data_IF_664573069443
#
_entry.id   IF_664573069443
#
_cell.length_a   1.000
_cell.length_b   1.000
_cell.length_c   1.000
_cell.angle_alpha   90.00
_cell.angle_beta   90.00
_cell.angle_gamma   90.00
#
_symmetry.space_group_name_H-M   'P 1'
#
loop_
_entity.id
_entity.type
_entity.pdbx_description
1 polymer ?
#
# COMPACT_ATOMS: atom_id res chain seq x y z
N UNK A 1 -17.17 -3.29 -6.72
CA UNK A 1 -18.66 -3.30 -6.04
C UNK A 1 -17.91 -2.82 -4.58
N UNK A 2 -17.97 -1.69 -3.61
CA UNK A 2 -17.11 -1.26 -2.54
C UNK A 2 -17.09 -2.39 -1.58
N UNK A 3 -16.18 -2.26 -0.50
CA UNK A 3 -16.41 -3.26 0.09
C UNK A 3 -17.04 -2.90 1.22
N UNK A 4 -17.92 -4.40 1.77
CA UNK A 4 -19.32 -4.27 2.66
C UNK A 4 -18.41 -3.78 4.28
N UNK A 5 -18.90 -3.08 4.79
CA UNK A 5 -18.40 -2.70 7.02
C UNK A 5 -18.26 -3.57 7.34
N UNK A 6 -19.06 -4.75 6.96
CA UNK A 6 -18.83 -6.08 7.80
C UNK A 6 -17.26 -6.47 7.48
N UNK A 7 -17.37 -6.76 6.45
CA UNK A 7 -15.68 -7.35 6.06
C UNK A 7 -14.55 -6.20 5.99
N UNK A 8 -14.87 -5.46 6.44
CA UNK A 8 -13.99 -4.37 7.02
C UNK A 8 -13.94 -4.48 7.96
N UNK A 9 -14.50 -4.28 9.32
CA UNK A 9 -14.52 -4.58 10.42
C UNK A 9 -14.01 -6.22 10.95
N UNK A 10 -14.02 -6.81 10.68
CA UNK A 10 -13.33 -8.37 10.09
C UNK A 10 -11.71 -8.06 10.19
N UNK A 11 -11.76 -7.48 9.02
CA UNK A 11 -10.27 -6.99 8.44
C UNK A 11 -9.92 -6.17 9.49
N UNK A 12 -10.16 -5.32 10.10
CA UNK A 12 -9.58 -4.48 11.02
C UNK A 12 -9.68 -5.17 12.37
N UNK A 13 -10.07 -6.84 12.86
CA UNK A 13 -9.08 -7.30 13.69
C UNK A 13 -8.11 -7.53 13.48
N UNK A 14 -7.53 -7.79 12.21
CA UNK A 14 -6.33 -8.50 11.80
C UNK A 14 -4.71 -7.23 11.62
N UNK A 15 -5.76 -5.51 11.17
CA UNK A 15 -5.33 -4.63 11.03
C UNK A 15 -6.20 -3.56 12.03
N UNK A 16 -5.36 -3.54 13.29
CA UNK A 16 -6.30 -2.55 13.91
C UNK A 16 -6.17 -1.18 13.79
N UNK A 17 -5.06 -0.44 13.23
CA UNK A 17 -4.97 0.68 12.34
C UNK A 17 -4.89 1.31 11.03
N UNK A 18 -6.17 0.46 10.62
CA UNK A 18 -6.93 0.45 9.19
C UNK A 18 -8.23 1.67 9.55
N UNK A 19 -8.25 2.48 9.05
CA UNK A 19 -9.36 3.87 8.74
C UNK A 19 -10.24 3.59 7.77
N UNK A 20 -11.12 4.07 7.73
CA UNK A 20 -12.17 4.43 6.70
C UNK A 20 -12.12 5.30 6.27
N UNK A 21 -11.87 5.94 5.28
CA UNK A 21 -11.30 7.29 5.04
C UNK A 21 -12.67 8.03 4.25
N UNK A 22 -13.41 6.95 3.56
CA UNK A 22 -14.69 7.42 2.89
C UNK A 22 -16.04 6.26 2.85
N UNK A 23 -16.44 6.24 3.60
CA UNK A 23 -18.00 5.53 3.45
C UNK A 23 -19.40 6.22 3.27
N UNK A 24 -20.26 5.18 2.69
CA UNK A 24 -21.97 5.62 2.63
C UNK A 24 -22.37 4.46 2.83
N UNK A 25 -23.45 4.20 3.21
CA UNK A 25 -24.36 3.53 3.92
C UNK A 25 -23.93 2.30 4.36
N UNK A 26 -24.34 0.91 3.69
CA UNK A 26 -23.07 -0.19 4.20
C UNK A 26 -21.75 -0.54 3.60
N UNK A 27 -20.98 0.47 3.03
CA UNK A 27 -19.78 0.19 2.29
C UNK A 27 -18.97 1.14 2.05
N UNK A 28 -18.00 1.21 2.53
CA UNK A 28 -16.03 1.63 2.52
C UNK A 28 -15.96 1.49 0.70
N UNK A 29 -15.40 3.34 0.89
CA UNK A 29 -14.94 2.80 -0.70
C UNK A 29 -13.32 3.77 -0.68
N UNK A 30 -12.64 4.14 0.10
CA UNK A 30 -11.43 4.28 0.60
C UNK A 30 -11.38 3.98 2.19
N UNK A 31 -9.64 3.12 2.19
CA UNK A 31 -9.35 3.03 3.37
C UNK A 31 -7.91 3.81 3.49
N UNK A 32 -7.62 3.85 4.57
CA UNK A 32 -5.85 4.36 5.12
C UNK A 32 -5.81 2.78 6.05
N UNK A 33 -4.25 2.68 5.79
CA UNK A 33 -3.91 1.86 6.60
C UNK A 33 -2.49 1.80 6.96
N UNK A 34 -1.65 1.46 8.11
CA UNK A 34 -0.34 1.97 8.59
C UNK A 34 0.38 0.43 8.46
N UNK A 35 1.32 0.03 7.78
CA UNK A 35 2.10 -1.46 7.31
C UNK A 35 3.29 -1.09 7.86
N UNK A 36 3.85 -1.52 8.51
CA UNK A 36 5.93 -2.11 8.97
C UNK A 36 6.38 -2.66 7.57
N UNK A 37 7.03 -2.24 7.01
CA UNK A 37 7.55 -2.41 5.93
C UNK A 37 9.11 -2.62 5.96
N UNK A 38 10.22 -2.89 5.10
CA UNK A 38 11.33 -2.87 4.90
C UNK A 38 11.79 -1.63 4.16
N UNK A 39 12.57 -0.17 3.99
CA UNK A 39 12.58 0.90 3.30
C UNK A 39 13.28 -0.04 1.45
N UNK A 40 13.93 -0.87 1.75
CA UNK A 40 14.29 -1.74 0.86
C UNK A 40 15.17 -2.70 0.97
N UNK A 41 16.12 -3.53 0.23
CA UNK A 41 16.73 -5.11 0.33
C UNK A 41 17.80 -4.64 1.07
N UNK A 42 18.85 -3.57 0.14
CA UNK A 42 20.07 -2.60 0.54
C UNK A 42 19.97 -2.35 1.58
N UNK A 43 18.92 -2.13 2.08
CA UNK A 43 18.52 -1.46 3.62
C UNK A 43 17.04 -1.97 4.42
N UNK A 44 16.79 -3.80 5.18
CA UNK A 44 16.18 -3.97 5.37
C UNK A 44 15.76 -3.55 7.02
N UNK A 45 15.59 -2.00 7.46
CA UNK A 45 15.48 -1.38 8.37
C UNK A 45 14.17 -0.74 8.05
N UNK A 46 13.61 -1.78 9.09
CA UNK A 46 11.45 -1.67 9.32
C UNK A 46 11.25 0.04 9.70
N UNK A 47 10.43 0.19 8.56
CA UNK A 47 9.68 1.49 8.97
C UNK A 47 8.28 1.51 8.22
N UNK A 48 7.53 2.39 8.94
CA UNK A 48 5.53 2.53 8.71
C UNK A 48 5.71 3.23 7.18
N UNK A 49 4.76 2.93 6.93
CA UNK A 49 4.11 3.07 5.46
C UNK A 49 2.82 3.63 5.97
N UNK A 50 2.35 4.43 5.52
CA UNK A 50 0.97 5.30 5.14
C UNK A 50 0.59 4.88 4.20
N UNK A 51 -0.82 4.21 4.01
CA UNK A 51 -1.11 3.33 3.30
C UNK A 51 -2.78 3.63 2.81
N UNK A 52 -2.74 4.50 1.37
CA UNK A 52 -4.25 4.90 0.62
C UNK A 52 -4.44 3.88 -0.27
N UNK A 53 -5.74 3.36 -0.05
CA UNK A 53 -6.40 2.50 -0.83
C UNK A 53 -7.98 3.06 -1.57
N UNK A 54 -8.21 2.77 -2.86
CA UNK A 54 -9.82 3.03 -3.65
C UNK A 54 -9.88 2.06 -3.58
N UNK A 55 -11.12 1.55 -2.90
CA UNK A 55 -12.06 0.66 -3.16
C UNK A 55 -13.30 0.00 -4.18
N UNK A 56 -13.52 1.56 -4.94
CA UNK A 56 -14.66 1.40 -5.21
C UNK A 56 -15.20 0.69 -6.03
N UNK A 57 -13.94 -0.07 -6.98
CA UNK A 57 -13.72 -0.97 -7.92
C UNK A 57 -13.58 -2.30 -7.72
N UNK A 58 -13.65 -2.48 -6.33
CA UNK A 58 -12.91 -3.46 -5.54
C UNK A 58 -14.22 -4.84 -5.67
N UNK A 59 -14.17 -6.25 -5.58
CA UNK A 59 -12.31 -6.82 -6.10
C UNK A 59 -12.46 -6.98 -7.46
N UNK A 60 -13.91 -6.16 -8.23
CA UNK A 60 -13.43 -6.17 -9.90
C UNK A 60 -12.37 -5.84 -10.38
N UNK A 61 -11.98 -4.94 -10.09
CA UNK A 61 -10.44 -4.17 -10.20
C UNK A 61 -9.67 -3.93 -8.46
N UNK A 62 -8.12 -5.12 -9.04
CA UNK A 62 -7.37 -4.81 -8.05
C UNK A 62 -6.96 -3.17 -7.55
N UNK A 63 -7.23 -2.70 -7.03
CA UNK A 63 -6.64 -1.83 -6.22
C UNK A 63 -5.59 -1.17 -6.54
N UNK A 64 -4.84 0.35 -6.92
CA UNK A 64 -3.82 0.51 -6.61
C UNK A 64 -3.16 0.69 -5.09
N UNK A 65 -2.09 0.83 -4.44
CA UNK A 65 -1.93 0.88 -3.07
C UNK A 65 -1.06 1.82 -2.79
N UNK A 66 -1.36 3.56 -2.83
CA UNK A 66 -0.49 4.68 -2.69
C UNK A 66 0.23 4.66 -1.49
N UNK A 67 0.98 4.96 -1.33
CA UNK A 67 2.32 5.73 -0.10
C UNK A 67 2.15 7.40 0.46
N UNK A 68 1.50 7.42 1.16
CA UNK A 68 1.29 8.96 1.38
C UNK A 68 2.14 9.70 2.36
N UNK A 69 3.33 9.00 3.14
CA UNK A 69 3.53 9.67 4.18
C UNK A 69 5.04 9.91 3.90
N UNK A 70 6.00 8.77 2.74
CA UNK A 70 7.31 8.76 2.32
C UNK A 70 7.32 9.25 0.73
N UNK A 71 8.13 10.92 0.38
CA UNK A 71 8.39 10.83 -0.89
C UNK A 71 9.23 9.69 -1.04
N UNK A 72 8.81 10.31 -3.04
CA UNK A 72 9.42 9.09 -3.92
C UNK A 72 11.26 8.74 -3.72
N UNK A 73 11.85 9.98 -3.85
CA UNK A 73 13.00 10.19 -3.62
C UNK A 73 14.02 9.43 -2.70
N UNK A 74 13.18 9.03 -1.34
CA UNK A 74 13.28 7.97 -0.29
C UNK A 74 13.29 6.72 -0.34
N UNK A 75 12.21 6.27 -1.19
CA UNK A 75 11.94 4.84 -1.52
C UNK A 75 13.01 4.12 -2.24
N UNK A 76 13.68 3.10 -1.57
CA UNK A 76 14.40 2.15 -1.97
C UNK A 76 13.93 1.29 -2.57
N UNK A 77 12.94 0.40 -2.21
CA UNK A 77 12.08 -0.81 -2.25
C UNK A 77 11.52 -1.05 -3.60
N UNK A 78 12.48 -1.91 -4.29
CA UNK A 78 12.05 -1.93 -5.92
C UNK A 78 10.98 -2.52 -6.35
N UNK A 79 10.03 -3.03 -5.90
CA UNK A 79 8.32 -2.77 -5.75
C UNK A 79 7.94 -2.00 -5.45
N UNK A 80 8.03 -0.35 -5.67
CA UNK A 80 7.44 0.62 -5.01
C UNK A 80 7.50 1.42 -6.63
N UNK A 81 6.52 1.42 -7.67
CA UNK A 81 6.68 2.39 -8.66
C UNK A 81 7.22 3.91 -8.57
N UNK A 82 7.80 4.86 -9.22
CA UNK A 82 7.10 6.22 -9.26
C UNK A 82 6.01 6.78 -8.74
N UNK A 83 5.75 8.36 -9.01
CA UNK A 83 4.50 8.35 -8.38
C UNK A 83 3.65 8.55 -9.63
N UNK A 84 2.42 8.46 -9.56
CA UNK A 84 1.07 8.67 -9.99
C UNK A 84 0.34 9.19 -10.12
N UNK A 85 -0.75 9.93 -10.71
CA UNK A 85 -1.99 10.77 -10.32
C UNK A 85 -2.67 10.11 -9.48
N UNK A 86 -3.18 10.61 -8.16
CA UNK A 86 -4.32 9.76 -7.33
C UNK A 86 -5.67 10.41 -7.41
N UNK A 87 -6.77 10.05 -8.45
CA UNK A 87 -7.82 11.29 -8.01
C UNK A 87 -8.39 11.52 -6.55
N UNK A 88 -8.44 10.66 -5.93
CA UNK A 88 -8.90 10.59 -4.59
C UNK A 88 -8.38 11.49 -3.88
N UNK A 89 -7.06 12.14 -3.47
CA UNK A 89 -6.22 12.49 -2.96
C UNK A 89 -5.68 13.66 -3.82
N UNK A 90 -6.35 14.22 -4.84
CA UNK A 90 -5.47 15.65 -5.93
C UNK A 90 -3.93 15.49 -5.92
N UNK A 91 -3.42 14.50 -6.11
CA UNK A 91 -1.77 14.42 -5.72
C UNK A 91 -0.83 13.46 -6.55
N UNK A 92 0.15 13.15 -6.53
CA UNK A 92 1.17 12.17 -7.17
C UNK A 92 1.45 11.36 -6.09
N UNK A 93 1.85 10.38 -5.45
CA UNK A 93 2.12 9.96 -4.97
C UNK A 93 2.78 8.17 -5.36
N UNK A 94 3.79 7.53 -4.93
CA UNK A 94 4.48 6.37 -4.83
C UNK A 94 3.17 5.23 -4.80
N UNK A 95 3.56 3.88 -5.86
CA UNK A 95 2.16 3.01 -5.61
C UNK A 95 2.88 1.38 -5.35
N UNK A 96 2.34 0.64 -4.80
CA UNK A 96 3.14 -0.48 -4.54
C UNK A 96 2.77 -1.64 -5.95
N UNK A 97 3.42 -2.09 -6.64
CA UNK A 97 3.92 -2.94 -7.48
C UNK A 97 3.55 -4.50 -6.96
N UNK A 98 1.86 -4.87 -7.25
CA UNK A 98 1.68 -6.22 -7.18
C UNK A 98 1.95 -7.34 -7.77
N UNK A 99 2.22 -7.10 -9.05
CA UNK A 99 3.11 -7.70 -9.84
C UNK A 99 1.64 -9.30 -10.17
N UNK A 100 2.40 -10.69 -10.10
CA UNK A 100 1.50 -11.34 -10.36
C UNK A 100 0.35 -11.81 -9.31
N UNK A 101 0.73 -11.18 -7.92
CA UNK A 101 -0.28 -11.49 -6.81
C UNK A 101 -1.80 -10.79 -7.06
N UNK A 102 -1.43 -9.35 -8.38
CA UNK A 102 -3.08 -9.21 -9.15
C UNK A 102 -3.50 -10.25 -9.43
N UNK A 103 -3.32 -11.12 -10.04
CA UNK A 103 -4.02 -12.48 -10.73
C UNK A 103 -4.31 -13.44 -9.87
N UNK A 104 -3.48 -13.50 -8.61
CA UNK A 104 -3.96 -14.37 -7.51
C UNK A 104 -5.19 -13.40 -6.52
N UNK A 105 -5.14 -12.39 -6.30
CA UNK A 105 -6.09 -11.47 -5.65
C UNK A 105 -7.37 -11.43 -5.95
N UNK A 106 -7.27 -11.26 -7.86
CA UNK A 106 -8.86 -11.25 -8.02
C UNK A 106 -9.48 -12.74 -8.31
N UNK A 107 -8.78 -13.78 -7.44
CA UNK A 107 -9.49 -15.17 -7.32
C UNK A 107 -9.72 -14.77 -5.82
N UNK A 108 -9.02 -14.33 -5.10
CA UNK A 108 -9.23 -14.02 -3.40
C UNK A 108 -9.84 -12.81 -3.07
N UNK A 109 -11.37 -12.96 -3.01
CA UNK A 109 -12.39 -11.36 -3.16
C UNK A 109 -12.31 -10.83 -1.94
N UNK A 110 -11.34 -11.14 -1.31
CA UNK A 110 -11.35 -10.71 0.57
C UNK A 110 -9.98 -9.63 0.96
N UNK A 111 -10.67 -8.60 1.40
CA UNK A 111 -9.93 -7.29 1.84
C UNK A 111 -8.75 -7.56 2.64
N UNK A 112 -8.78 -8.69 3.36
CA UNK A 112 -7.57 -9.20 4.47
C UNK A 112 -6.95 -9.95 3.81
N UNK A 113 -7.07 -11.16 2.54
CA UNK A 113 -6.50 -11.88 1.87
C UNK A 113 -5.17 -10.66 1.08
N UNK A 114 -6.31 -9.22 0.77
CA UNK A 114 -5.28 -8.28 -0.31
C UNK A 114 -3.97 -7.47 0.70
N UNK A 115 -4.80 -7.20 1.86
CA UNK A 115 -4.17 -6.79 2.15
C UNK A 115 -2.97 -7.26 3.14
N UNK A 116 -3.03 -8.63 3.20
CA UNK A 116 -1.64 -10.00 3.77
C UNK A 116 -0.79 -9.57 2.45
N UNK A 117 -0.97 -9.47 1.38
CA UNK A 117 -0.72 -9.59 0.20
C UNK A 117 0.49 -8.05 0.10
N UNK A 118 -0.03 -7.53 0.03
CA UNK A 118 0.54 -6.38 0.16
C UNK A 118 1.69 -5.89 1.33
N UNK A 119 1.28 -6.69 2.59
CA UNK A 119 2.20 -6.71 4.27
C UNK A 119 3.85 -7.86 3.12
N UNK A 120 3.35 -8.64 2.41
CA UNK A 120 4.26 -9.67 2.25
C UNK A 120 4.97 -9.08 1.21
N UNK A 121 4.61 -7.82 0.32
CA UNK A 121 5.87 -7.62 -0.70
C UNK A 121 6.38 -6.41 -0.19
N UNK A 122 5.81 -5.63 1.13
CA UNK A 122 6.14 -4.49 1.95
C UNK A 122 8.07 -5.25 2.55
N UNK A 123 7.68 -6.75 3.09
CA UNK A 123 7.96 -7.46 3.76
C UNK A 123 9.07 -7.84 2.47
N UNK A 124 8.96 -8.36 1.95
CA UNK A 124 10.01 -9.13 0.99
C UNK A 124 9.94 -8.36 -0.67
N UNK A 125 11.08 -7.82 -0.82
CA UNK A 125 11.58 -7.35 -2.70
C UNK A 125 11.16 -8.80 -3.42
N UNK A 126 10.52 -8.51 -4.64
CA UNK A 126 10.93 -9.27 -5.47
C UNK A 126 11.73 -8.29 -6.97
N UNK A 127 12.77 -8.96 -6.73
CA UNK A 127 14.02 -8.51 -7.56
C UNK A 127 13.45 -8.44 -9.24
N UNK A 128 12.68 -9.11 -9.74
CA UNK A 128 11.93 -9.11 -10.98
C UNK A 128 11.24 -8.55 -10.96
N UNK A 129 10.84 -7.34 -10.46
CA UNK A 129 10.03 -5.98 -10.31
C UNK A 129 10.60 -5.14 -11.36
N UNK A 130 9.32 -4.82 -12.29
CA UNK A 130 9.33 -3.46 -13.57
C UNK A 130 9.37 -2.56 -12.77
N UNK A 131 9.28 -2.30 -11.39
CA UNK A 131 9.00 -0.84 -10.88
C UNK A 131 9.96 0.23 -10.59
N UNK A 132 10.99 -0.37 -9.95
CA UNK A 132 12.15 0.72 -9.89
C UNK A 132 13.63 -0.32 -9.65
N UNK A 133 14.69 0.47 -10.24
CA UNK A 133 16.43 0.15 -10.20
C UNK A 133 16.61 -0.08 -8.70
N UNK A 134 17.29 -0.66 -8.14
CA UNK A 134 18.22 -0.26 -6.46
C UNK A 134 18.73 0.51 -6.43
N UNK A 135 18.81 1.44 -5.62
CA UNK A 135 19.37 2.87 -4.98
C UNK A 135 20.05 3.02 -3.75
N UNK A 136 20.73 3.26 -3.25
CA UNK A 136 21.36 3.50 -1.68
C UNK A 136 20.91 4.56 -1.62
N UNK A 137 20.46 5.18 -1.01
CA UNK A 137 19.90 6.14 -0.06
C UNK A 137 20.02 6.86 1.44
N UNK A 138 20.32 7.64 2.13
CA UNK A 138 21.01 7.98 3.53
C UNK A 138 19.47 7.30 4.78
N UNK A 139 19.80 7.09 5.80
CA UNK A 139 18.39 6.65 6.60
C UNK A 139 18.02 8.09 7.40
N UNK A 140 18.98 8.76 7.68
CA UNK A 140 19.05 9.84 8.46
C UNK A 140 17.69 10.78 7.64
N UNK A 141 18.36 10.74 6.58
CA UNK A 141 16.83 11.69 5.46
C UNK A 141 15.73 11.41 5.25
N UNK A 142 15.26 10.34 5.32
CA UNK A 142 14.05 8.90 5.70
C UNK A 142 13.00 9.65 6.56
N UNK A 143 14.08 9.40 7.97
CA UNK A 143 13.22 9.81 9.49
C UNK A 143 12.94 10.88 9.33
N UNK A 144 14.10 12.07 9.54
CA UNK A 144 13.59 13.48 9.49
C UNK A 144 12.43 13.67 9.08
N UNK A 145 11.95 13.06 7.90
CA UNK A 145 10.77 13.77 6.93
C UNK A 145 9.67 13.33 7.00
N UNK A 146 9.53 11.45 7.55
CA UNK A 146 8.71 10.74 7.64
C UNK A 146 7.70 11.21 9.18
N UNK A 147 8.79 11.45 9.87
CA UNK A 147 7.82 12.12 11.34
C UNK A 147 7.61 13.91 11.72
N UNK A 148 7.39 13.63 10.06
CA UNK A 148 6.95 15.11 9.93
C UNK A 148 5.29 15.30 9.89
#
# INVERSE_FOLDING_TARGET
MPVYVEQFEETKKLFPNMIAVSERGKFVYCIAVKMKGIIGMNNRQKIEYQLFIDLTNYPGHIPDVFITNIPDRLIQHINIYHPKGCTKLDGYYPYICLGNLKDALTRYRHLSAFLQGVKRILNNENYNSPARKPKNVSIREILERAGR
#
